data_IF_565307511160
#
_entry.id   IF_565307511160
#
_cell.length_a   1.000
_cell.length_b   1.000
_cell.length_c   1.000
_cell.angle_alpha   90.00
_cell.angle_beta   90.00
_cell.angle_gamma   90.00
#
_symmetry.space_group_name_H-M   'P 1'
#
loop_
_entity.id
_entity.type
_entity.pdbx_description
1 polymer ?
#
# COMPACT_ATOMS: atom_id res chain seq x y z
N UNK A 1 5.25 6.22 22.75
CA UNK A 1 5.06 6.58 21.29
C UNK A 1 6.74 7.38 20.75
N UNK A 2 6.64 7.02 20.20
CA UNK A 2 8.32 7.76 19.28
C UNK A 2 7.52 8.02 18.18
N UNK A 3 7.08 10.29 18.40
CA UNK A 3 6.75 10.35 17.56
C UNK A 3 8.10 11.05 16.31
N UNK A 4 7.94 11.05 15.37
CA UNK A 4 8.76 11.05 13.87
C UNK A 4 10.51 9.99 14.18
N UNK A 5 10.57 9.54 13.28
CA UNK A 5 11.08 10.04 11.60
C UNK A 5 11.42 8.64 10.85
N UNK A 6 10.27 7.59 10.74
CA UNK A 6 10.33 5.99 10.13
C UNK A 6 8.67 6.20 9.90
N UNK A 7 8.35 5.88 8.48
CA UNK A 7 7.19 5.01 8.12
C UNK A 7 7.24 3.53 8.89
N UNK A 8 6.26 3.28 9.57
CA UNK A 8 6.50 1.73 10.13
C UNK A 8 5.55 0.84 8.66
N UNK A 9 5.48 -0.28 8.56
CA UNK A 9 5.51 -0.95 7.85
C UNK A 9 3.86 -0.96 7.21
N UNK A 10 2.74 -0.76 8.26
CA UNK A 10 1.55 -0.64 7.76
C UNK A 10 1.40 0.88 7.43
N UNK A 11 2.00 1.88 7.27
CA UNK A 11 1.99 3.15 6.82
C UNK A 11 2.27 2.75 5.59
N UNK A 12 3.36 2.34 5.02
CA UNK A 12 3.88 1.75 3.97
C UNK A 12 3.02 1.47 3.24
N UNK A 13 2.43 0.16 3.77
CA UNK A 13 1.62 -0.86 3.04
C UNK A 13 -0.09 -0.05 2.57
N UNK A 14 -0.51 0.72 3.95
CA UNK A 14 -1.87 1.89 3.42
C UNK A 14 -1.45 2.40 2.40
N UNK A 15 0.13 3.08 2.07
CA UNK A 15 0.01 4.55 1.04
C UNK A 15 0.05 3.56 -0.02
N UNK A 16 0.47 2.65 -0.16
CA UNK A 16 0.85 1.75 -1.86
C UNK A 16 -0.64 1.20 -1.74
N UNK A 17 -1.47 0.67 -1.10
CA UNK A 17 -3.04 0.45 -1.53
C UNK A 17 -3.92 1.39 -1.46
N UNK A 18 -3.62 2.35 -0.94
CA UNK A 18 -4.63 3.94 -1.29
C UNK A 18 -3.86 4.59 -2.82
N UNK A 19 -2.31 4.22 -3.28
CA UNK A 19 -1.77 3.96 -4.45
C UNK A 19 -2.70 3.09 -5.49
N UNK A 20 -2.54 2.18 -5.31
CA UNK A 20 -3.51 1.17 -6.29
C UNK A 20 -4.78 1.22 -6.61
N UNK A 21 -5.56 1.65 -5.30
CA UNK A 21 -6.96 1.90 -5.06
C UNK A 21 -7.80 2.89 -6.18
N UNK A 22 -6.74 4.52 -5.91
CA UNK A 22 -7.00 5.89 -6.46
C UNK A 22 -7.05 5.55 -8.16
N UNK A 23 -6.85 4.03 -8.92
CA UNK A 23 -6.49 3.81 -10.37
C UNK A 23 -7.37 2.78 -10.31
N UNK A 24 -7.93 2.56 -11.81
CA UNK A 24 -7.97 1.00 -11.93
C UNK A 24 -7.17 -0.02 -12.25
N UNK A 25 -6.15 0.26 -13.01
CA UNK A 25 -4.74 -0.52 -12.90
C UNK A 25 -3.31 0.27 -12.80
N UNK A 26 -2.52 0.24 -11.82
CA UNK A 26 -1.35 1.06 -11.33
C UNK A 26 -0.43 0.31 -11.65
N UNK A 27 0.69 0.63 -12.49
CA UNK A 27 2.15 0.90 -12.57
C UNK A 27 2.71 0.94 -11.57
N UNK A 28 4.01 -0.02 -11.56
CA UNK A 28 4.74 0.18 -10.39
C UNK A 28 5.50 1.50 -10.31
N UNK A 29 5.93 2.23 -11.30
CA UNK A 29 6.40 3.60 -11.14
C UNK A 29 5.24 4.18 -10.28
N UNK A 30 4.38 4.53 -11.05
CA UNK A 30 3.27 5.14 -10.27
C UNK A 30 3.30 4.92 -8.88
N UNK A 31 2.94 3.30 -8.23
CA UNK A 31 2.98 3.60 -6.93
C UNK A 31 4.15 3.87 -5.97
N UNK A 32 5.54 3.84 -6.90
CA UNK A 32 6.86 3.95 -6.55
C UNK A 32 6.62 5.76 -5.71
N UNK A 33 6.08 6.29 -7.00
CA UNK A 33 5.73 8.02 -7.00
C UNK A 33 5.15 8.36 -5.93
N UNK A 34 3.90 7.47 -6.09
CA UNK A 34 2.51 8.25 -4.95
C UNK A 34 2.65 7.62 -3.53
N UNK A 35 3.00 6.31 -3.58
CA UNK A 35 3.74 5.90 -2.00
C UNK A 35 5.13 6.98 -1.63
N UNK A 36 5.66 7.89 -2.31
CA UNK A 36 7.33 7.93 -2.10
C UNK A 36 8.19 7.31 -1.68
N UNK A 37 7.99 5.65 -2.34
CA UNK A 37 8.90 4.94 -2.19
C UNK A 37 10.60 4.92 -3.13
N UNK A 38 11.72 4.05 -2.74
CA UNK A 38 12.62 4.01 -4.05
C UNK A 38 12.06 2.17 -4.35
N UNK A 39 12.83 2.41 -5.25
CA UNK A 39 13.08 1.08 -5.97
C UNK A 39 12.89 -0.27 -5.23
N UNK A 40 13.91 -0.50 -4.31
CA UNK A 40 14.00 -1.73 -3.69
C UNK A 40 13.24 -1.49 -2.09
N UNK A 41 12.45 -0.41 -1.80
CA UNK A 41 10.92 -0.80 -0.74
C UNK A 41 10.05 -1.26 -1.83
N UNK A 42 9.80 -0.62 -2.84
CA UNK A 42 8.38 -0.48 -3.84
C UNK A 42 8.49 -2.29 -3.99
N UNK A 43 9.36 -2.94 -4.16
CA UNK A 43 9.87 -4.43 -5.24
C UNK A 43 9.50 -5.19 -3.54
N UNK A 44 9.88 -4.81 -2.20
CA UNK A 44 9.82 -5.80 -1.30
C UNK A 44 8.25 -5.59 -0.42
N UNK A 45 7.47 -3.99 -1.18
CA UNK A 45 6.60 -4.04 0.01
C UNK A 45 4.81 -4.78 -1.26
N UNK A 46 5.46 -4.87 -2.63
CA UNK A 46 4.49 -5.12 -3.92
C UNK A 46 4.41 -6.59 -3.64
N UNK A 47 5.67 -7.53 -3.46
CA UNK A 47 5.76 -9.06 -3.47
C UNK A 47 5.03 -8.80 -2.25
N UNK A 48 5.47 -8.67 -0.94
CA UNK A 48 4.86 -8.64 0.09
C UNK A 48 3.20 -8.98 -0.17
N UNK A 49 2.53 -7.69 -0.65
CA UNK A 49 0.96 -7.55 -0.43
C UNK A 49 0.65 -8.20 -1.92
N UNK A 50 1.42 -8.46 -2.93
CA UNK A 50 0.97 -9.44 -3.45
C UNK A 50 0.86 -10.86 -3.20
N UNK A 51 1.92 -11.42 -2.30
CA UNK A 51 2.25 -12.90 -1.74
C UNK A 51 0.90 -13.00 -0.64
N UNK A 52 0.46 -11.99 -0.24
CA UNK A 52 -0.35 -12.21 0.87
C UNK A 52 -1.61 -11.76 0.80
N UNK A 53 -2.14 -12.07 -0.91
CA UNK A 53 -3.37 -11.61 -1.26
C UNK A 53 -4.26 -10.09 -1.01
N UNK A 54 -3.38 -8.74 -0.88
CA UNK A 54 -3.66 -7.78 -0.78
C UNK A 54 -4.18 -7.17 -2.15
N UNK A 55 -2.67 -7.54 -2.84
CA UNK A 55 -2.94 -7.14 -3.99
C UNK A 55 -2.68 -7.90 -5.14
N UNK A 56 -3.38 -8.09 -6.94
CA UNK A 56 -3.18 -8.80 -7.59
C UNK A 56 -2.38 -8.36 -8.74
N UNK A 57 -1.73 -8.89 -9.69
CA UNK A 57 -0.76 -8.80 -10.69
C UNK A 57 -1.63 -8.86 -12.12
N UNK A 58 -2.27 -8.11 -12.95
CA UNK A 58 -2.38 -8.59 -13.83
C UNK A 58 -1.91 -8.70 -15.07
N UNK A 59 -2.25 -9.54 -16.20
CA UNK A 59 -1.35 -9.42 -17.67
C UNK A 59 -0.62 -8.09 -17.95
N UNK A 60 -0.61 -7.17 -17.94
CA UNK A 60 0.42 -6.39 -18.30
C UNK A 60 1.04 -5.81 -17.38
N UNK A 61 1.47 -6.61 -16.26
CA UNK A 61 2.29 -6.16 -14.98
C UNK A 61 1.50 -4.90 -14.43
N UNK A 62 1.06 -4.65 -14.47
CA UNK A 62 -0.31 -3.59 -13.54
C UNK A 62 -0.62 -3.95 -11.91
N UNK A 63 -0.94 -3.63 -11.14
CA UNK A 63 -1.38 -4.14 -9.83
C UNK A 63 -2.91 -3.55 -9.46
N UNK A 64 -3.78 -4.31 -9.36
CA UNK A 64 -5.15 -4.12 -8.60
C UNK A 64 -5.32 -4.16 -7.53
N UNK A 65 -5.83 -3.84 -6.35
CA UNK A 65 -6.32 -4.00 -5.16
C UNK A 65 -7.78 -4.94 -5.12
N UNK A 66 -7.19 -5.59 -4.32
CA UNK A 66 -8.21 -7.29 -3.83
C UNK A 66 -9.18 -6.69 -2.75
N UNK A 67 -10.34 -7.03 -2.50
CA UNK A 67 -11.07 -6.80 -1.40
C UNK A 67 -10.39 -7.19 -0.08
N UNK A 68 -9.58 -7.94 -0.04
CA UNK A 68 -8.51 -8.25 1.19
C UNK A 68 -8.05 -7.27 1.61
N UNK A 69 -7.50 -6.72 0.24
CA UNK A 69 -6.33 -4.92 0.34
C UNK A 69 -7.68 -3.89 1.05
N UNK A 70 -8.76 -3.80 0.49
CA UNK A 70 -9.42 -3.14 0.76
C UNK A 70 -9.91 -2.78 2.00
N UNK A 71 -10.26 -3.75 3.07
CA UNK A 71 -10.77 -4.15 3.72
C UNK A 71 -9.25 -3.68 4.59
N UNK A 72 -7.96 -3.97 4.24
CA UNK A 72 -6.81 -4.05 5.28
C UNK A 72 -6.87 -2.60 5.09
N UNK A 73 -6.98 -1.77 4.17
CA UNK A 73 -6.96 -0.08 4.19
C UNK A 73 -7.87 0.25 4.88
N UNK A 74 -8.87 0.16 4.88
CA UNK A 74 -10.69 0.49 6.21
C UNK A 74 -9.83 0.80 7.64
N UNK A 75 -9.87 -0.86 8.02
CA UNK A 75 -8.84 -0.93 8.92
C UNK A 75 -7.66 -0.46 9.67
N UNK A 76 -6.99 0.34 8.70
CA UNK A 76 -5.74 0.88 8.80
C UNK A 76 -6.11 2.32 9.22
N UNK A 77 -7.22 2.90 8.44
CA UNK A 77 -7.65 4.16 8.56
C UNK A 77 -8.89 4.34 9.43
N UNK A 78 -9.44 3.37 10.31
CA UNK A 78 -10.22 3.72 11.38
C UNK A 78 -8.78 3.46 12.28
N UNK A 79 -7.97 2.94 12.57
CA UNK A 79 -7.21 2.89 13.83
C UNK A 79 -6.08 4.14 13.72
N UNK A 80 -6.02 4.78 13.17
CA UNK A 80 -5.60 6.38 12.88
C UNK A 80 -6.39 7.07 13.51
N UNK A 81 -7.85 6.95 12.81
CA UNK A 81 -8.86 8.31 13.87
C UNK A 81 -8.82 8.13 15.40
N UNK A 82 -8.30 6.82 15.76
CA UNK A 82 -8.56 6.63 17.57
C UNK A 82 -7.25 6.76 17.77
N UNK A 83 -6.21 7.26 17.42
CA UNK A 83 -4.81 7.66 17.91
C UNK A 83 -4.54 8.69 18.17
N UNK A 84 -5.59 9.51 17.89
CA UNK A 84 -5.72 11.38 17.85
C UNK A 84 -6.31 12.05 18.83
N UNK A 85 -7.28 10.83 19.77
CA UNK A 85 -7.87 10.98 20.87
C UNK A 85 -7.11 11.09 22.28
#
# INVERSE_FOLDING_TARGET
MSMFKYRDRTTIMSEILRAVKTKREAKKTQIMELARLNYTQTKKYLNYLVNYGYLAVTEKETYIITEKGVRFLHMTEIQRIHVIR
#
